data_IF_854609658444
#
_entry.id   IF_854609658444
#
_cell.length_a   1.000
_cell.length_b   1.000
_cell.length_c   1.000
_cell.angle_alpha   90.00
_cell.angle_beta   90.00
_cell.angle_gamma   90.00
#
_symmetry.space_group_name_H-M   'P 1'
#
loop_
_entity.id
_entity.type
_entity.pdbx_description
1 polymer ?
#
# COMPACT_ATOMS: atom_id res chain seq x y z
N UNK A 1 22.96 -19.00 -5.71
CA UNK A 1 23.49 -17.90 -6.05
C UNK A 1 22.39 -16.82 -5.83
N UNK A 2 21.62 -16.73 -5.09
CA UNK A 2 20.65 -15.62 -5.04
C UNK A 2 21.14 -14.21 -4.18
N UNK A 3 21.90 -13.54 -4.65
CA UNK A 3 22.42 -12.41 -4.07
C UNK A 3 21.45 -11.26 -4.95
N UNK A 4 20.84 -10.29 -4.27
CA UNK A 4 20.73 -8.67 -5.28
C UNK A 4 18.78 -8.36 -4.70
N UNK A 5 18.32 -8.67 -3.67
CA UNK A 5 16.90 -8.52 -3.06
C UNK A 5 17.03 -8.09 -1.64
N UNK A 6 18.10 -6.94 -1.64
CA UNK A 6 18.89 -6.05 -0.46
C UNK A 6 18.62 -4.71 -1.01
N UNK A 7 18.01 -3.32 -0.11
CA UNK A 7 17.51 -2.43 -0.49
C UNK A 7 19.13 -1.73 -0.89
N UNK A 8 19.11 -0.88 -2.02
CA UNK A 8 17.37 -0.25 -2.65
C UNK A 8 16.99 -1.42 -3.39
N UNK A 9 16.99 -2.33 -3.41
CA UNK A 9 16.28 -2.81 -4.57
C UNK A 9 14.66 -3.15 -4.05
N UNK A 10 14.20 -2.64 -5.20
CA UNK A 10 12.35 -2.25 -5.04
C UNK A 10 11.95 -3.12 -5.93
N UNK A 11 10.71 -3.90 -5.47
CA UNK A 11 9.79 -5.23 -6.49
C UNK A 11 8.75 -3.71 -6.52
N UNK A 12 8.40 -3.56 -7.95
CA UNK A 12 7.29 -3.10 -8.50
C UNK A 12 5.87 -3.81 -8.88
N UNK A 13 5.24 -4.41 -8.29
CA UNK A 13 3.32 -5.46 -9.05
C UNK A 13 2.66 -4.55 -9.89
N UNK A 14 2.38 -3.85 -10.78
CA UNK A 14 1.70 -3.08 -11.63
C UNK A 14 0.16 -3.99 -11.94
N UNK A 15 -1.26 -3.65 -11.46
CA UNK A 15 -1.80 -4.53 -12.00
C UNK A 15 -2.46 -3.39 -12.98
N UNK A 16 -2.84 -3.91 -14.10
CA UNK A 16 -3.71 -3.20 -15.26
C UNK A 16 -5.35 -3.56 -15.88
N UNK A 17 -6.10 -3.01 -15.25
CA UNK A 17 -7.91 -3.39 -15.17
C UNK A 17 -7.90 -3.55 -16.50
N UNK A 18 -7.62 -2.37 -17.39
CA UNK A 18 -8.02 -2.86 -18.97
C UNK A 18 -9.59 -1.96 -18.69
N UNK A 19 -9.99 -1.39 -17.64
CA UNK A 19 -11.23 -0.41 -17.58
C UNK A 19 -10.79 0.30 -16.40
N UNK A 20 -12.04 1.42 -16.25
CA UNK A 20 -12.16 2.16 -14.82
C UNK A 20 -13.23 1.15 -13.91
N UNK A 21 -12.61 0.84 -12.51
CA UNK A 21 -13.37 0.26 -11.48
C UNK A 21 -13.38 1.15 -10.19
N UNK A 22 -14.51 0.70 -9.56
CA UNK A 22 -15.08 1.54 -8.05
C UNK A 22 -14.26 0.24 -7.14
N UNK A 23 -13.02 0.49 -6.45
CA UNK A 23 -12.02 -0.17 -5.87
C UNK A 23 -12.51 -0.09 -4.42
N UNK A 24 -13.04 -1.00 -3.61
CA UNK A 24 -13.74 -0.97 -2.35
C UNK A 24 -12.48 -1.34 -1.34
N UNK A 25 -11.66 -2.36 -1.41
CA UNK A 25 -10.79 -3.08 -0.99
C UNK A 25 -9.61 -3.31 -1.76
N UNK A 26 -8.39 -3.45 -1.38
CA UNK A 26 -7.12 -4.31 -1.85
C UNK A 26 -6.45 -4.98 -0.80
N UNK A 27 -6.64 -6.51 -1.14
CA UNK A 27 -5.82 -7.60 -0.56
C UNK A 27 -4.16 -8.17 -1.16
N UNK A 28 -3.53 -8.17 0.02
CA UNK A 28 -2.25 -8.83 -0.64
C UNK A 28 -1.92 -10.12 0.26
N UNK A 29 -1.82 -11.08 0.09
CA UNK A 29 -1.33 -12.41 0.79
C UNK A 29 0.33 -12.70 0.48
N UNK A 30 0.93 -12.48 1.37
CA UNK A 30 2.17 -13.05 1.03
C UNK A 30 2.45 -14.11 1.68
N UNK A 31 3.54 -15.51 1.11
CA UNK A 31 3.89 -16.69 1.27
C UNK A 31 5.44 -16.11 1.88
N UNK A 32 6.19 -15.38 2.20
CA UNK A 32 7.14 -14.52 2.55
C UNK A 32 6.47 -13.88 3.94
N UNK A 33 7.58 -13.25 4.78
CA UNK A 33 7.55 -12.22 5.29
C UNK A 33 6.78 -11.28 4.84
N UNK A 34 6.20 -9.97 5.83
CA UNK A 34 5.86 -8.88 4.89
C UNK A 34 7.09 -7.88 5.04
N UNK A 35 6.87 -7.03 3.64
CA UNK A 35 7.99 -5.95 3.68
C UNK A 35 7.74 -5.31 4.61
N UNK A 36 8.98 -4.48 5.19
CA UNK A 36 9.35 -3.59 6.47
C UNK A 36 8.14 -2.15 5.97
N UNK A 37 8.67 -1.92 4.88
CA UNK A 37 8.34 -0.63 4.15
C UNK A 37 7.41 -0.94 2.51
N UNK A 38 6.20 -0.37 2.42
CA UNK A 38 5.65 -0.72 0.97
C UNK A 38 4.62 0.72 0.18
N UNK A 39 4.57 0.62 -0.66
CA UNK A 39 3.81 1.89 -1.29
C UNK A 39 2.38 1.48 -2.02
N UNK A 40 1.46 1.73 -1.78
CA UNK A 40 0.30 1.71 -3.02
C UNK A 40 0.36 2.70 -3.85
N UNK A 41 0.16 2.70 -4.88
CA UNK A 41 0.14 3.45 -5.83
C UNK A 41 -1.02 3.38 -6.80
N UNK A 42 -2.03 4.33 -7.42
CA UNK A 42 -2.97 4.15 -7.80
C UNK A 42 -2.97 5.09 -9.31
N UNK A 43 -3.55 5.06 -10.44
CA UNK A 43 -3.89 5.78 -11.28
C UNK A 43 -5.29 5.72 -11.64
N UNK A 44 -5.80 7.10 -12.07
CA UNK A 44 -7.42 7.16 -12.50
C UNK A 44 -7.40 6.94 -14.13
N UNK A 45 -6.65 7.64 -14.70
CA UNK A 45 -6.91 7.29 -16.24
C UNK A 45 -5.18 6.73 -16.62
N UNK A 46 -4.84 6.26 -18.01
CA UNK A 46 -3.70 5.53 -18.08
C UNK A 46 -2.54 6.24 -18.20
N UNK A 47 -2.86 7.40 -18.61
CA UNK A 47 -1.66 8.23 -18.78
C UNK A 47 -1.23 9.26 -17.81
N UNK A 48 -2.01 9.34 -16.90
CA UNK A 48 -1.92 10.14 -15.22
C UNK A 48 -0.70 9.39 -14.99
N UNK A 49 -0.41 10.44 -13.68
CA UNK A 49 0.92 10.32 -12.92
C UNK A 49 0.49 9.39 -11.88
N UNK A 50 1.13 8.60 -11.39
CA UNK A 50 1.04 7.64 -9.95
C UNK A 50 0.91 8.46 -9.06
N UNK A 51 -0.30 8.27 -8.38
CA UNK A 51 -0.74 9.26 -6.97
C UNK A 51 -0.46 8.03 -6.06
N UNK A 52 -0.03 8.64 -5.12
CA UNK A 52 0.14 7.38 -3.79
C UNK A 52 -1.27 7.27 -2.91
N UNK A 53 -1.58 6.42 -2.79
CA UNK A 53 -2.93 5.84 -2.16
C UNK A 53 -2.65 5.44 -0.43
N UNK A 54 -1.43 5.02 -0.21
CA UNK A 54 -1.50 4.64 0.77
C UNK A 54 -0.07 3.74 1.58
N UNK A 55 0.63 4.11 2.36
CA UNK A 55 1.97 4.15 2.79
C UNK A 55 1.86 2.91 4.18
N UNK A 56 2.73 2.25 3.72
CA UNK A 56 3.22 1.61 5.42
C UNK A 56 4.47 1.55 5.45
N UNK A 57 5.14 1.14 6.37
CA UNK A 57 6.33 1.32 7.14
C UNK A 57 5.99 1.79 8.32
N UNK A 58 7.53 0.24 9.33
CA UNK A 58 7.63 0.95 10.26
C UNK A 58 8.02 1.99 10.83
N UNK A 59 8.49 3.19 10.09
CA UNK A 59 9.67 4.60 10.25
C UNK A 59 9.00 5.54 9.16
N UNK A 60 7.74 5.58 8.85
CA UNK A 60 7.14 5.94 8.14
C UNK A 60 7.79 7.54 7.74
N UNK A 61 8.53 8.36 9.00
CA UNK A 61 9.03 9.68 8.83
C UNK A 61 10.76 9.38 8.57
N UNK A 62 11.31 8.28 8.35
CA UNK A 62 12.24 8.30 7.85
C UNK A 62 12.55 7.70 6.28
N UNK A 63 11.43 7.16 6.04
CA UNK A 63 11.62 6.38 4.90
C UNK A 63 10.93 7.17 3.82
N UNK A 64 9.40 7.76 4.42
CA UNK A 64 8.79 9.16 3.30
C UNK A 64 8.42 10.07 3.47
N UNK A 65 9.39 10.57 5.05
CA UNK A 65 9.27 11.82 5.06
C UNK A 65 7.59 12.38 5.69
N UNK A 66 7.12 11.59 6.06
CA UNK A 66 5.78 11.64 6.60
C UNK A 66 5.58 10.97 8.00
N UNK A 67 4.69 12.11 9.02
CA UNK A 67 4.21 11.98 10.54
C UNK A 67 3.35 10.19 9.95
N UNK A 68 3.16 9.64 11.17
CA UNK A 68 2.76 8.46 11.07
C UNK A 68 1.10 8.66 11.60
N UNK A 69 -0.23 8.04 11.04
CA UNK A 69 -1.67 7.99 11.36
C UNK A 69 -1.83 10.09 11.24
N UNK A 70 -1.47 10.34 10.12
CA UNK A 70 -1.98 11.92 10.17
C UNK A 70 -3.19 12.23 10.33
N UNK A 71 -3.52 13.04 10.55
CA UNK A 71 -5.18 13.15 10.57
C UNK A 71 -5.53 13.33 9.83
N UNK A 72 -6.52 12.49 9.24
CA UNK A 72 -7.83 12.82 7.81
C UNK A 72 -8.43 13.68 8.00
N UNK A 73 -8.62 14.96 7.53
CA UNK A 73 -9.27 16.48 7.92
C UNK A 73 -10.50 16.34 6.94
N UNK A 74 -11.97 16.86 7.32
CA UNK A 74 -12.63 16.71 6.21
C UNK A 74 -12.77 17.86 5.42
N UNK A 75 -12.57 17.19 4.04
CA UNK A 75 -12.49 18.57 3.16
C UNK A 75 -10.54 18.16 1.97
N UNK A 76 -10.36 17.04 2.88
CA UNK A 76 -8.90 16.53 2.25
C UNK A 76 -8.79 15.27 2.95
N UNK A 77 -9.98 14.07 2.28
CA UNK A 77 -10.15 12.71 2.51
C UNK A 77 -9.35 12.06 1.22
N UNK A 78 -9.00 12.45 0.60
CA UNK A 78 -8.05 12.11 -0.77
C UNK A 78 -6.46 11.87 -0.25
N UNK A 79 -6.00 12.18 0.79
CA UNK A 79 -4.55 11.87 1.21
C UNK A 79 -4.32 10.45 1.38
N UNK A 80 -2.97 10.50 0.94
CA UNK A 80 -2.66 9.04 1.54
C UNK A 80 -2.11 9.44 2.66
N UNK A 81 -2.40 8.22 3.30
CA UNK A 81 -1.46 7.74 4.98
C UNK A 81 -0.28 7.25 5.13
N UNK A 82 0.22 7.40 6.11
CA UNK A 82 1.63 6.07 6.80
C UNK A 82 1.12 5.65 7.54
N UNK A 83 0.95 4.43 8.27
CA UNK A 83 0.76 3.22 9.04
C UNK A 83 1.84 2.33 9.38
N UNK A 84 2.31 2.21 10.58
CA UNK A 84 3.14 0.79 10.89
C UNK A 84 1.95 -0.60 11.12
N UNK A 85 1.03 -0.56 10.56
CA UNK A 85 -0.10 -1.25 10.75
C UNK A 85 0.82 -1.99 9.17
N UNK A 86 0.71 -3.98 9.67
CA UNK A 86 1.02 -4.49 8.90
C UNK A 86 2.94 -4.27 8.51
N UNK A 87 3.41 -3.50 8.69
CA UNK A 87 4.89 -3.21 8.81
C UNK A 87 6.00 -4.40 9.56
N UNK A 88 5.49 -4.98 10.35
CA UNK A 88 5.77 -6.14 11.44
C UNK A 88 5.95 -7.75 10.40
N UNK A 89 7.50 -7.56 10.71
CA UNK A 89 7.68 -9.26 9.94
C UNK A 89 6.81 -10.75 10.17
N UNK A 90 5.84 -10.61 11.12
CA UNK A 90 5.24 -11.30 11.83
C UNK A 90 3.93 -11.11 10.97
N UNK A 91 3.03 -12.51 10.37
CA UNK A 91 3.64 -13.82 10.44
C UNK A 91 4.40 -13.75 9.56
N UNK A 92 5.96 -14.83 9.67
CA UNK A 92 6.82 -15.18 8.65
C UNK A 92 6.00 -15.50 7.11
N UNK A 93 4.95 -16.21 7.19
CA UNK A 93 3.98 -17.01 6.41
C UNK A 93 2.30 -16.88 6.33
N UNK A 94 1.85 -16.49 5.23
CA UNK A 94 -0.11 -16.17 5.10
C UNK A 94 0.07 -14.53 6.09
N UNK A 95 1.18 -14.23 5.67
CA UNK A 95 0.80 -12.41 6.01
C UNK A 95 0.17 -11.88 5.37
N UNK A 96 -1.20 -10.92 5.59
CA UNK A 96 -2.24 -10.99 4.83
C UNK A 96 -2.17 -9.14 5.47
N UNK A 97 -2.56 -8.06 4.70
CA UNK A 97 -2.46 -7.18 3.94
C UNK A 97 -3.68 -7.09 3.49
N UNK A 98 -4.50 -6.48 4.16
CA UNK A 98 -5.92 -5.68 3.49
C UNK A 98 -5.60 -3.85 3.62
N UNK A 99 -6.50 -3.59 2.48
CA UNK A 99 -6.07 -2.04 2.33
C UNK A 99 -7.04 -1.59 2.11
N UNK A 100 -8.38 -0.68 2.36
CA UNK A 100 -9.39 -0.34 2.56
C UNK A 100 -9.25 1.29 2.65
N UNK A 101 -10.47 1.24 1.35
CA UNK A 101 -10.17 3.23 0.64
C UNK A 101 -10.89 3.98 1.47
N UNK A 102 -11.79 3.66 2.30
CA UNK A 102 -13.07 4.10 3.26
C UNK A 102 -12.13 3.95 4.84
N UNK A 103 -11.15 2.95 4.89
CA UNK A 103 -10.73 2.74 6.20
C UNK A 103 -10.35 4.69 6.72
N UNK A 104 -11.18 4.81 8.13
CA UNK A 104 -9.99 6.17 8.60
C UNK A 104 -10.86 7.76 8.22
N UNK A 105 -11.49 7.57 7.43
CA UNK A 105 -11.86 8.88 6.60
C UNK A 105 -13.14 9.06 7.10
N UNK A 106 -13.34 10.34 7.67
CA UNK A 106 -14.42 10.79 7.95
C UNK A 106 -16.22 10.74 7.31
N UNK A 107 -15.96 11.01 5.98
CA UNK A 107 -16.85 11.02 5.07
C UNK A 107 -17.42 9.41 4.79
N UNK A 108 -16.88 8.23 5.63
CA UNK A 108 -16.95 6.73 5.35
C UNK A 108 -17.95 6.05 5.51
N UNK A 109 -19.14 7.09 6.47
CA UNK A 109 -20.69 6.79 6.75
C UNK A 109 -21.69 7.99 5.12
N UNK A 110 -21.18 8.36 4.91
CA UNK A 110 -21.98 9.20 4.30
C UNK A 110 -21.26 9.32 2.77
N UNK A 111 -20.97 8.47 2.37
CA UNK A 111 -19.77 7.81 1.20
C UNK A 111 -20.60 8.11 -0.31
N UNK A 112 -21.93 8.06 0.02
CA UNK A 112 -22.75 8.41 -1.53
C UNK A 112 -22.91 9.87 -1.67
N UNK A 113 -22.93 11.03 -0.40
CA UNK A 113 -23.16 12.15 -0.66
C UNK A 113 -21.32 12.56 -0.56
N UNK A 114 -20.66 12.38 -0.99
CA UNK A 114 -19.04 12.71 -0.68
C UNK A 114 -18.22 12.50 -1.97
N UNK A 115 -18.26 13.47 -2.88
CA UNK A 115 -18.13 13.29 -3.96
C UNK A 115 -15.93 13.49 -4.20
N UNK A 116 -15.63 13.69 -2.83
CA UNK A 116 -14.15 13.78 -2.67
C UNK A 116 -13.87 11.78 -2.43
N UNK A 117 -14.35 11.27 -1.80
CA UNK A 117 -14.55 9.99 -1.79
C UNK A 117 -15.13 9.04 -3.31
N UNK A 118 -15.66 9.51 -3.95
CA UNK A 118 -16.32 9.24 -4.98
C UNK A 118 -15.20 9.03 -6.24
N UNK A 119 -14.03 9.73 -6.08
CA UNK A 119 -13.41 9.71 -7.07
C UNK A 119 -12.35 8.51 -6.87
N UNK A 120 -13.00 7.08 -7.66
CA UNK A 120 -12.57 6.15 -7.16
C UNK A 120 -12.14 5.43 -8.64
N UNK A 121 -12.75 5.84 -9.95
CA UNK A 121 -11.96 4.82 -10.53
C UNK A 121 -10.86 4.98 -11.31
N UNK A 122 -10.35 3.85 -11.02
CA UNK A 122 -8.81 3.38 -10.75
C UNK A 122 -9.05 2.34 -12.45
N UNK A 123 -7.81 2.05 -13.11
CA UNK A 123 -7.49 1.39 -14.16
C UNK A 123 -6.21 1.38 -14.24
N UNK A 124 -5.34 1.23 -12.96
CA UNK A 124 -4.20 0.48 -12.82
C UNK A 124 -3.82 1.18 -11.00
N UNK A 125 -3.14 0.43 -11.00
CA UNK A 125 -2.38 0.22 -8.92
C UNK A 125 -1.28 -0.74 -9.67
N UNK A 126 -0.43 0.32 -8.39
CA UNK A 126 1.05 -0.47 -8.46
C UNK A 126 1.70 -0.35 -7.10
N UNK A 127 2.24 -1.92 -6.71
CA UNK A 127 2.57 -2.43 -4.89
C UNK A 127 4.21 -1.59 -5.25
N UNK A 128 4.41 -0.84 -4.61
CA UNK A 128 5.96 -0.92 -4.68
C UNK A 128 6.57 -1.50 -2.99
N UNK A 129 7.44 -2.50 -3.29
CA UNK A 129 7.70 -2.99 -2.22
C UNK A 129 8.77 -2.58 -1.80
N UNK A 130 9.00 -2.57 -0.65
CA UNK A 130 10.84 -1.95 -0.50
C UNK A 130 11.29 -2.76 0.94
N UNK A 131 12.08 -3.97 0.65
CA UNK A 131 13.10 -4.39 1.88
C UNK A 131 13.60 -3.94 1.76
N UNK A 132 14.34 -3.61 3.08
CA UNK A 132 15.43 -3.19 4.09
C UNK A 132 16.19 -4.64 4.59
N UNK A 133 15.06 -5.47 5.17
CA UNK A 133 14.80 -6.78 5.55
C UNK A 133 14.51 -7.96 5.01
N UNK A 134 15.69 -8.95 3.75
CA UNK A 134 14.82 -9.97 3.16
C UNK A 134 15.20 -10.69 4.54
N UNK A 135 13.75 -11.71 4.01
CA UNK A 135 13.81 -12.97 5.34
C UNK A 135 14.77 -14.21 4.70
N UNK A 136 15.74 -13.71 5.53
CA UNK A 136 17.06 -14.50 5.79
C UNK A 136 16.08 -15.77 7.19
N UNK A 137 15.09 -16.16 6.59
CA UNK A 137 14.72 -17.57 7.47
C UNK A 137 14.80 -18.69 6.50
N UNK A 138 16.10 -19.36 6.25
CA UNK A 138 15.92 -20.75 5.86
C UNK A 138 15.24 -21.21 4.88
N UNK A 139 15.60 -20.96 3.95
CA UNK A 139 15.47 -22.28 2.80
C UNK A 139 15.92 -23.32 3.69
N UNK A 140 14.87 -24.18 4.50
CA UNK A 140 15.19 -25.58 4.74
C UNK A 140 15.53 -26.43 2.91
N UNK A 141 16.81 -26.73 3.07
CA UNK A 141 17.28 -27.50 1.85
C UNK A 141 16.75 -29.00 2.14
N UNK A 142 15.35 -29.53 1.76
CA UNK A 142 15.12 -30.64 1.30
C UNK A 142 15.79 -31.25 -0.13
#
# INVERSE_FOLDING_TARGET
MNEGMQYPNNINLTLRLGKTFDITYVRLKFISPRPESFVIFKKTQPDDEWIPWQYYSGSCRSTYGMPEKAPILPGNEAVAQCTREFSDISPLTGGNIAFSTLEGRPSSQNFEESETLQVRLLQKFSFHLHSSKICILRKSQK
#
